data_IF_649474801411
#
_entry.id   IF_649474801411
#
_cell.length_a   1.000
_cell.length_b   1.000
_cell.length_c   1.000
_cell.angle_alpha   90.00
_cell.angle_beta   90.00
_cell.angle_gamma   90.00
#
_symmetry.space_group_name_H-M   'P 1'
#
loop_
_entity.id
_entity.type
_entity.pdbx_description
1 polymer ?
#
# COMPACT_ATOMS: atom_id res chain seq x y z
N UNK A 1 -10.22 -13.16 -16.96
CA UNK A 1 -9.37 -13.93 -17.44
C UNK A 1 -8.95 -15.13 -18.04
N UNK A 2 -8.96 -15.59 -16.29
CA UNK A 2 -8.66 -17.29 -16.30
C UNK A 2 -10.15 -17.91 -17.20
N UNK A 3 -11.20 -17.94 -17.33
CA UNK A 3 -12.59 -18.45 -17.60
C UNK A 3 -12.30 -17.87 -19.16
N UNK A 4 -11.77 -16.82 -19.55
CA UNK A 4 -11.41 -17.18 -21.17
C UNK A 4 -10.72 -18.21 -21.87
N UNK A 5 -9.42 -18.28 -20.78
CA UNK A 5 -7.98 -19.08 -21.39
C UNK A 5 -8.89 -20.82 -20.91
N UNK A 6 -9.44 -21.03 -19.98
CA UNK A 6 -10.24 -21.96 -20.11
C UNK A 6 -11.46 -22.41 -21.39
N UNK A 7 -12.07 -21.30 -21.76
CA UNK A 7 -12.99 -21.61 -22.80
C UNK A 7 -12.24 -22.22 -23.86
N UNK A 8 -10.70 -21.15 -24.42
CA UNK A 8 -10.53 -21.37 -25.61
C UNK A 8 -9.22 -22.52 -25.70
N UNK A 9 -9.08 -23.19 -24.67
CA UNK A 9 -8.47 -24.65 -24.46
C UNK A 9 -9.20 -25.53 -24.58
N UNK A 10 -10.78 -25.73 -24.15
CA UNK A 10 -11.89 -26.78 -23.73
C UNK A 10 -13.14 -26.67 -24.64
N UNK A 11 -13.25 -25.03 -24.72
CA UNK A 11 -14.12 -24.73 -25.78
C UNK A 11 -15.47 -24.84 -24.98
N UNK A 12 -15.48 -24.75 -24.01
CA UNK A 12 -16.19 -24.85 -22.35
C UNK A 12 -15.92 -23.74 -21.40
N UNK A 13 -17.44 -22.65 -21.36
CA UNK A 13 -17.43 -21.30 -20.56
C UNK A 13 -17.58 -22.67 -19.15
N UNK A 14 -17.03 -21.73 -18.14
CA UNK A 14 -17.39 -21.60 -16.67
C UNK A 14 -18.23 -20.61 -15.91
N UNK A 15 -18.65 -21.27 -15.09
CA UNK A 15 -19.40 -20.41 -13.58
C UNK A 15 -18.58 -19.61 -13.05
N UNK A 16 -18.23 -18.64 -13.31
CA UNK A 16 -17.18 -17.95 -11.47
C UNK A 16 -18.26 -17.14 -10.43
N UNK A 17 -17.80 -17.42 -9.66
CA UNK A 17 -18.49 -17.21 -8.11
C UNK A 17 -17.51 -16.59 -7.59
N UNK A 18 -18.11 -15.22 -6.69
CA UNK A 18 -17.15 -14.26 -5.93
C UNK A 18 -18.39 -13.39 -4.93
N UNK A 19 -17.89 -13.65 -3.91
CA UNK A 19 -18.65 -12.78 -2.62
C UNK A 19 -17.45 -11.30 -1.98
N UNK A 20 -18.19 -10.60 -1.72
CA UNK A 20 -17.22 -9.47 -0.94
C UNK A 20 -16.85 -10.08 0.54
N UNK A 21 -16.91 -10.97 0.80
CA UNK A 21 -16.41 -11.57 2.04
C UNK A 21 -15.20 -11.99 1.64
N UNK A 22 -15.29 -13.07 0.68
CA UNK A 22 -13.65 -13.56 -0.20
C UNK A 22 -13.06 -12.67 -0.47
N UNK A 23 -13.27 -11.31 -1.16
CA UNK A 23 -12.35 -10.70 -1.25
C UNK A 23 -11.63 -9.90 0.13
N UNK A 24 -12.48 -9.71 0.79
CA UNK A 24 -12.25 -8.91 2.42
C UNK A 24 -11.19 -10.20 3.01
N UNK A 25 -11.50 -11.47 2.98
CA UNK A 25 -10.55 -12.58 3.43
C UNK A 25 -9.09 -12.24 3.09
N UNK A 26 -9.09 -12.13 1.46
CA UNK A 26 -7.99 -12.31 0.56
C UNK A 26 -7.05 -11.15 0.85
N UNK A 27 -7.67 -9.98 0.81
CA UNK A 27 -7.05 -8.06 1.43
C UNK A 27 -6.16 -8.51 2.81
N UNK A 28 -6.94 -9.44 3.78
CA UNK A 28 -6.14 -9.75 4.49
C UNK A 28 -5.44 -10.55 5.19
N UNK A 29 -5.25 -11.47 4.19
CA UNK A 29 -4.66 -12.96 3.88
C UNK A 29 -3.47 -12.75 5.52
N UNK A 30 -2.59 -12.30 5.65
CA UNK A 30 -1.51 -12.44 5.96
C UNK A 30 -1.84 -12.05 7.95
N UNK A 31 -3.04 -12.02 7.94
CA UNK A 31 -3.96 -11.62 9.45
C UNK A 31 -4.85 -12.56 9.22
N UNK A 32 -5.20 -13.08 8.67
CA UNK A 32 -6.03 -14.12 8.46
C UNK A 32 -5.14 -15.65 8.61
N UNK A 33 -4.11 -15.99 7.98
CA UNK A 33 -3.15 -17.10 7.97
C UNK A 33 -2.53 -17.13 9.36
N UNK A 34 -2.10 -15.98 9.67
CA UNK A 34 -1.47 -15.73 11.18
C UNK A 34 -2.77 -16.43 12.11
N UNK A 35 -3.63 -15.68 12.39
CA UNK A 35 -4.46 -16.57 13.22
C UNK A 35 -4.54 -17.72 12.96
N UNK A 36 -4.86 -18.80 12.17
CA UNK A 36 -5.10 -19.91 11.42
C UNK A 36 -3.60 -20.88 11.91
N UNK A 37 -2.64 -20.00 11.62
CA UNK A 37 -1.57 -20.88 12.52
C UNK A 37 -1.15 -21.01 13.91
N UNK A 38 -1.44 -19.66 14.70
CA UNK A 38 -0.93 -19.64 15.72
C UNK A 38 -2.29 -20.05 16.81
N UNK A 39 -3.67 -19.98 16.15
CA UNK A 39 -4.55 -19.45 17.30
C UNK A 39 -4.47 -18.09 17.91
N UNK A 40 -3.56 -17.04 17.82
CA UNK A 40 -3.65 -16.05 18.52
C UNK A 40 -4.43 -14.63 18.65
N UNK A 41 -5.11 -14.63 19.53
CA UNK A 41 -6.65 -13.85 19.71
C UNK A 41 -7.61 -14.65 19.70
N UNK A 42 -7.63 -16.18 19.83
CA UNK A 42 -8.77 -16.76 19.56
C UNK A 42 -9.71 -16.40 20.97
N UNK A 43 -10.92 -16.29 20.52
CA UNK A 43 -11.99 -15.66 21.31
C UNK A 43 -12.30 -13.96 22.30
N UNK A 44 -11.42 -13.30 21.23
CA UNK A 44 -11.02 -12.54 21.63
C UNK A 44 -11.13 -10.97 20.69
N UNK A 45 -11.72 -9.91 20.96
CA UNK A 45 -11.54 -9.18 19.74
C UNK A 45 -9.99 -8.81 19.09
N UNK A 46 -9.89 -8.38 18.43
CA UNK A 46 -8.89 -7.98 17.79
C UNK A 46 -8.36 -6.69 18.06
N UNK A 47 -6.88 -7.11 19.34
CA UNK A 47 -6.41 -5.42 19.72
C UNK A 47 -6.54 -4.46 19.04
N UNK A 48 -6.71 -3.26 18.78
CA UNK A 48 -5.96 -1.92 18.38
C UNK A 48 -4.31 -1.66 19.00
N UNK A 49 -3.74 -2.17 18.42
CA UNK A 49 -2.40 -1.69 18.62
C UNK A 49 -1.47 -0.64 18.75
N UNK A 50 -1.32 0.22 19.43
CA UNK A 50 -1.00 1.33 19.80
C UNK A 50 0.14 1.31 18.94
N UNK A 51 0.96 2.15 17.91
CA UNK A 51 2.26 2.75 17.67
C UNK A 51 3.72 2.31 18.63
N UNK A 52 3.02 2.68 20.32
CA UNK A 52 4.19 2.32 21.22
C UNK A 52 4.57 1.17 21.49
N UNK A 53 3.35 0.20 20.83
CA UNK A 53 3.82 -1.03 21.30
C UNK A 53 4.47 -1.99 20.06
N UNK A 54 4.07 -1.26 18.76
CA UNK A 54 4.67 -2.08 17.58
C UNK A 54 6.47 -1.72 17.13
N UNK A 55 6.82 -2.26 16.27
CA UNK A 55 8.66 -2.33 16.07
C UNK A 55 8.64 -1.16 15.74
N UNK A 56 9.96 -0.37 16.12
CA UNK A 56 10.56 0.43 16.01
C UNK A 56 10.62 1.05 14.38
N UNK A 57 11.26 -0.29 13.59
CA UNK A 57 11.28 -0.50 12.30
C UNK A 57 10.28 -0.50 11.20
N UNK A 58 9.23 -0.74 12.16
CA UNK A 58 8.06 -0.68 11.40
C UNK A 58 6.81 -0.17 11.79
N UNK A 59 7.13 1.43 11.36
CA UNK A 59 6.69 2.39 12.60
C UNK A 59 6.45 3.60 11.47
N UNK A 60 6.00 4.28 11.82
CA UNK A 60 6.66 5.86 10.97
C UNK A 60 6.36 6.98 12.34
N UNK A 61 6.85 8.03 11.88
CA UNK A 61 7.76 8.97 12.62
C UNK A 61 7.67 10.27 12.24
N UNK A 62 7.29 11.57 13.01
CA UNK A 62 6.45 12.45 12.31
C UNK A 62 8.20 13.84 12.71
N UNK A 63 8.29 13.82 11.25
CA UNK A 63 9.73 14.81 10.95
C UNK A 63 9.57 16.22 11.49
N UNK A 64 10.61 17.01 11.57
CA UNK A 64 10.85 18.38 11.50
C UNK A 64 10.03 19.60 10.89
N UNK A 65 9.56 18.99 10.01
CA UNK A 65 8.36 19.90 8.97
C UNK A 65 7.50 19.33 8.96
N UNK A 66 6.81 18.60 10.02
CA UNK A 66 5.77 17.83 10.23
C UNK A 66 5.55 16.84 9.24
N UNK A 67 5.80 16.57 8.29
CA UNK A 67 5.93 15.85 7.63
C UNK A 67 5.73 14.17 8.15
N UNK A 68 5.05 13.23 7.74
CA UNK A 68 5.57 11.44 8.58
C UNK A 68 6.64 10.86 7.07
N UNK A 69 7.36 10.08 7.72
CA UNK A 69 8.28 8.77 7.52
C UNK A 69 7.76 7.74 8.01
N UNK A 70 7.29 6.89 7.15
CA UNK A 70 6.89 5.75 7.51
C UNK A 70 7.93 4.43 6.84
N UNK A 71 8.18 3.86 8.30
CA UNK A 71 9.49 2.90 8.11
C UNK A 71 8.92 1.28 7.58
N UNK A 72 9.28 0.30 7.14
CA UNK A 72 8.49 -0.58 6.52
C UNK A 72 9.74 -2.08 6.33
N UNK A 73 10.75 -1.93 7.91
CA UNK A 73 11.16 -2.97 7.78
C UNK A 73 10.98 -4.35 8.57
N UNK A 74 10.22 -5.19 8.07
CA UNK A 74 10.23 -6.33 9.08
C UNK A 74 11.42 -7.24 9.71
N UNK A 75 12.41 -7.37 9.21
CA UNK A 75 12.93 -8.25 9.62
C UNK A 75 14.36 -7.34 10.72
N UNK A 76 13.80 -6.99 12.20
CA UNK A 76 14.45 -6.47 12.95
C UNK A 76 15.78 -6.61 13.13
N UNK A 77 16.54 -7.80 13.13
CA UNK A 77 17.64 -8.44 13.40
C UNK A 77 18.69 -7.98 12.24
N UNK A 78 17.93 -7.92 11.24
CA UNK A 78 18.71 -7.59 9.78
C UNK A 78 19.18 -6.22 9.75
N UNK A 79 17.84 -5.36 10.10
CA UNK A 79 18.20 -3.94 9.98
C UNK A 79 18.38 -2.70 11.11
N UNK A 80 18.03 -3.55 12.15
CA UNK A 80 18.78 -2.62 13.54
C UNK A 80 19.76 -2.26 13.62
N UNK A 81 20.96 -2.99 13.70
CA UNK A 81 22.63 -2.53 13.82
C UNK A 81 22.76 -1.55 12.69
N UNK A 82 22.54 -1.66 10.81
CA UNK A 82 22.75 -0.76 10.52
C UNK A 82 21.69 0.59 10.66
N UNK A 83 20.42 0.39 11.24
CA UNK A 83 19.57 1.46 11.39
C UNK A 83 20.22 1.95 12.62
N UNK A 84 20.57 1.63 13.89
CA UNK A 84 21.20 2.32 15.02
C UNK A 84 23.04 3.26 14.80
N UNK A 85 23.27 2.25 13.74
CA UNK A 85 24.98 3.13 13.57
C UNK A 85 24.59 4.15 12.64
N UNK A 86 23.55 4.09 11.81
CA UNK A 86 23.14 5.38 10.56
C UNK A 86 22.67 6.63 11.74
N UNK A 87 21.60 6.39 12.70
CA UNK A 87 20.88 7.11 13.51
C UNK A 87 21.65 7.63 14.33
N UNK A 88 23.01 7.03 14.95
CA UNK A 88 23.74 7.57 15.62
C UNK A 88 25.30 8.67 15.43
N UNK A 89 25.23 8.19 13.78
CA UNK A 89 26.30 9.24 12.79
C UNK A 89 25.40 10.49 12.74
N UNK A 90 24.57 10.30 12.73
CA UNK A 90 23.49 11.42 11.84
C UNK A 90 22.57 12.13 13.26
N UNK A 91 23.05 11.96 14.59
CA UNK A 91 22.65 12.71 15.99
C UNK A 91 23.77 12.57 16.78
N UNK A 92 24.28 11.94 17.08
CA UNK A 92 25.46 11.47 17.65
C UNK A 92 24.60 10.68 19.18
N UNK A 93 23.50 11.09 19.09
CA UNK A 93 22.26 9.53 20.22
C UNK A 93 23.18 8.16 19.90
N UNK A 94 23.23 7.81 20.67
CA UNK A 94 23.77 6.36 20.73
C UNK A 94 22.07 5.67 21.08
N UNK A 95 21.53 4.71 20.12
CA UNK A 95 20.47 3.72 20.38
C UNK A 95 20.43 2.52 21.40
N UNK A 96 19.42 2.42 22.12
CA UNK A 96 19.65 0.66 23.16
C UNK A 96 18.19 0.12 22.38
N UNK A 97 17.88 -1.21 22.50
CA UNK A 97 18.72 -2.22 22.72
C UNK A 97 19.87 -2.66 21.97
N UNK A 98 21.22 -2.99 22.29
CA UNK A 98 22.15 -3.84 20.88
C UNK A 98 21.69 -4.26 19.93
N UNK A 99 21.13 -5.21 20.22
CA UNK A 99 20.25 -6.18 19.46
C UNK A 99 18.58 -6.05 19.77
N UNK A 100 17.75 -5.75 18.64
CA UNK A 100 16.30 -5.96 18.33
C UNK A 100 15.98 -7.18 17.61
N UNK A 101 15.06 -8.01 18.93
CA UNK A 101 14.28 -9.15 18.16
C UNK A 101 12.84 -8.91 18.49
N UNK A 102 11.83 -9.99 17.82
CA UNK A 102 10.25 -9.84 18.00
C UNK A 102 10.49 -10.00 19.48
N UNK A 103 10.98 -10.95 19.89
CA UNK A 103 10.86 -11.65 21.55
C UNK A 103 11.29 -10.67 22.17
N UNK A 104 12.49 -10.20 22.38
CA UNK A 104 13.07 -8.56 23.04
C UNK A 104 11.75 -7.76 23.21
N UNK A 105 10.98 -6.90 22.03
CA UNK A 105 9.89 -6.23 21.83
C UNK A 105 9.00 -6.52 22.91
N UNK A 106 8.61 -8.06 22.89
CA UNK A 106 7.65 -8.35 23.34
C UNK A 106 7.79 -8.63 25.19
N UNK A 107 8.93 -8.70 25.79
CA UNK A 107 9.67 -8.82 26.66
C UNK A 107 10.01 -7.52 27.46
N UNK A 108 10.04 -6.61 26.71
CA UNK A 108 10.69 -5.14 27.22
C UNK A 108 9.59 -3.82 26.70
N UNK A 109 8.38 -3.96 27.18
CA UNK A 109 7.57 -3.42 26.24
C UNK A 109 7.67 -1.81 26.82
N UNK A 110 8.14 -1.77 28.05
CA UNK A 110 8.18 -0.50 28.87
C UNK A 110 9.54 0.20 27.74
N UNK A 111 10.83 -0.57 27.80
CA UNK A 111 11.32 0.22 26.79
C UNK A 111 11.34 0.11 25.58
N UNK A 112 10.69 -0.78 24.78
CA UNK A 112 10.03 -0.11 23.60
C UNK A 112 9.43 0.83 23.04
N UNK A 113 8.46 1.22 24.00
CA UNK A 113 7.80 2.52 24.47
C UNK A 113 8.77 3.66 24.73
N UNK A 114 9.70 3.66 25.18
CA UNK A 114 10.68 4.30 25.34
C UNK A 114 11.51 4.85 24.44
N UNK A 115 11.75 3.53 23.75
CA UNK A 115 13.10 4.15 22.16
C UNK A 115 11.59 4.46 21.13
N UNK A 116 10.28 4.02 20.86
CA UNK A 116 9.80 4.70 20.29
C UNK A 116 9.31 6.19 20.62
N UNK A 117 9.23 6.77 21.66
CA UNK A 117 9.43 8.01 21.64
C UNK A 117 10.78 8.75 21.90
N UNK A 118 11.76 8.33 22.18
CA UNK A 118 13.29 8.79 21.61
C UNK A 118 13.40 8.56 20.18
N UNK A 119 13.46 8.04 19.13
CA UNK A 119 12.58 8.17 17.82
C UNK A 119 11.93 8.74 17.32
N UNK A 120 10.78 9.31 17.89
CA UNK A 120 10.04 10.93 17.58
C UNK A 120 10.92 12.13 18.08
N UNK A 121 11.73 11.85 19.19
CA UNK A 121 12.21 13.31 18.99
C UNK A 121 12.99 13.32 17.51
N UNK A 122 14.25 12.13 18.22
CA UNK A 122 14.83 12.23 16.75
C UNK A 122 14.64 12.37 15.29
N UNK A 123 13.50 11.92 15.36
CA UNK A 123 13.03 12.02 13.95
C UNK A 123 12.18 13.69 13.71
N UNK A 124 11.83 14.64 14.90
CA UNK A 124 11.78 16.45 14.67
C UNK A 124 13.00 16.44 14.62
N UNK A 125 14.21 16.73 14.64
CA UNK A 125 15.24 16.97 14.33
C UNK A 125 16.05 17.64 13.01
N UNK A 126 15.36 16.63 11.97
CA UNK A 126 15.25 17.30 10.92
C UNK A 126 13.93 17.01 10.03
N UNK A 127 14.35 17.57 8.58
CA UNK A 127 12.76 17.47 7.60
C UNK A 127 12.89 15.76 7.01
N UNK A 128 12.08 15.35 6.60
CA UNK A 128 11.24 14.07 6.07
C UNK A 128 12.31 13.34 5.43
N UNK A 129 12.45 14.69 4.24
CA UNK A 129 13.19 14.40 2.76
C UNK A 129 14.51 13.93 3.61
N UNK A 130 15.04 14.36 4.38
CA UNK A 130 16.54 14.83 4.70
C UNK A 130 16.56 13.07 5.52
N UNK A 131 15.65 12.53 6.43
CA UNK A 131 15.63 11.41 6.75
C UNK A 131 15.75 10.31 6.29
N UNK A 132 15.13 10.39 5.13
CA UNK A 132 14.38 9.28 3.69
C UNK A 132 16.03 9.38 2.97
N UNK A 133 16.61 10.32 2.53
CA UNK A 133 17.60 10.16 1.92
C UNK A 133 18.72 9.41 2.79
N UNK A 134 19.11 10.43 3.74
CA UNK A 134 20.03 9.29 4.69
C UNK A 134 19.96 7.70 5.04
N UNK A 135 18.68 7.28 4.98
CA UNK A 135 18.35 6.10 5.26
C UNK A 135 18.57 5.30 4.28
N UNK A 136 17.72 5.84 2.87
CA UNK A 136 17.74 5.07 1.74
C UNK A 136 19.52 4.72 1.35
N UNK A 137 20.35 5.59 1.96
CA UNK A 137 21.87 5.42 0.96
C UNK A 137 22.41 3.94 1.70
N UNK A 138 21.79 3.48 2.83
CA UNK A 138 22.21 2.54 3.64
C UNK A 138 21.20 1.56 3.47
N UNK A 139 20.37 1.33 2.40
CA UNK A 139 19.44 0.19 1.79
C UNK A 139 17.88 0.12 2.86
N UNK A 140 17.98 1.06 3.32
CA UNK A 140 16.41 0.93 4.23
C UNK A 140 15.58 1.19 3.84
N UNK A 141 14.45 0.49 4.09
CA UNK A 141 12.62 0.53 3.29
C UNK A 141 12.05 2.02 4.20
N UNK A 142 12.30 2.93 3.90
CA UNK A 142 11.09 3.76 4.02
C UNK A 142 11.10 4.99 2.83
N UNK A 143 9.95 5.62 3.32
CA UNK A 143 9.05 7.14 2.51
C UNK A 143 8.66 7.76 3.52
N UNK A 144 8.79 8.90 2.64
CA UNK A 144 7.99 10.38 3.40
C UNK A 144 5.84 9.72 3.01
N UNK A 145 5.04 9.84 4.12
CA UNK A 145 3.94 9.90 3.46
C UNK A 145 3.56 10.60 2.69
N UNK A 146 3.40 10.08 1.43
CA UNK A 146 2.32 11.30 0.56
C UNK A 146 0.83 11.88 0.74
N UNK A 147 1.00 12.78 0.58
CA UNK A 147 -0.67 13.59 0.18
C UNK A 147 -1.07 13.09 -1.30
N UNK A 148 -2.57 12.94 -1.49
CA UNK A 148 -3.46 12.48 -2.80
C UNK A 148 -2.52 14.25 -4.12
N UNK A 149 -2.15 15.15 -3.47
CA UNK A 149 -1.81 15.81 -4.58
C UNK A 149 -0.25 15.74 -5.12
N UNK A 150 0.54 15.23 -4.01
CA UNK A 150 2.25 14.82 -4.33
C UNK A 150 1.75 13.13 -4.92
N UNK A 151 0.91 12.46 -4.64
CA UNK A 151 0.70 11.14 -4.76
C UNK A 151 0.33 11.39 -6.66
N UNK A 152 -0.55 12.61 -6.88
CA UNK A 152 -0.80 12.76 -8.42
C UNK A 152 0.15 13.12 -9.10
N UNK A 153 1.10 13.77 -8.62
CA UNK A 153 2.22 14.66 -9.34
C UNK A 153 3.58 14.01 -9.10
N UNK A 154 3.66 12.43 -8.51
CA UNK A 154 4.82 11.32 -8.62
C UNK A 154 5.14 11.39 -9.77
N UNK A 155 6.55 11.51 -9.89
CA UNK A 155 7.42 10.73 -11.15
C UNK A 155 6.97 9.36 -11.85
N UNK A 156 7.17 8.48 -10.63
CA UNK A 156 6.50 7.13 -10.47
C UNK A 156 5.05 6.83 -11.86
N UNK A 157 4.40 7.52 -10.87
CA UNK A 157 2.77 8.05 -11.39
C UNK A 157 2.63 8.11 -12.84
N UNK A 158 3.41 9.12 -12.86
CA UNK A 158 3.28 9.91 -14.69
C UNK A 158 3.95 9.41 -15.89
N UNK A 159 5.26 8.12 -14.86
CA UNK A 159 5.68 7.37 -15.83
C UNK A 159 5.45 6.41 -16.20
N UNK A 160 4.20 5.85 -15.33
CA UNK A 160 3.61 4.47 -15.24
C UNK A 160 2.43 4.86 -15.70
N UNK A 161 2.00 5.95 -16.47
CA UNK A 161 0.15 6.35 -16.72
C UNK A 161 -0.45 5.95 -15.85
N UNK A 162 -0.32 5.75 -14.34
CA UNK A 162 -1.05 5.68 -12.82
C UNK A 162 -2.34 6.55 -13.11
N UNK A 163 -2.36 7.67 -13.21
CA UNK A 163 -3.43 8.27 -13.46
C UNK A 163 -3.32 8.90 -15.22
N UNK A 164 -4.36 8.73 -15.34
CA UNK A 164 -4.46 9.20 -17.17
C UNK A 164 -6.16 10.06 -17.08
N UNK A 165 -5.51 10.91 -18.09
CA UNK A 165 -6.87 11.72 -18.28
C UNK A 165 -7.50 11.42 -19.75
N UNK A 166 -8.35 12.07 -19.09
CA UNK A 166 -9.88 11.65 -20.39
C UNK A 166 -10.78 12.78 -20.73
N UNK A 167 -11.22 12.93 -21.69
CA UNK A 167 -12.02 13.48 -22.31
C UNK A 167 -13.81 13.34 -22.15
N UNK A 168 -14.11 14.06 -21.03
CA UNK A 168 -15.69 13.53 -20.93
C UNK A 168 -16.70 14.90 -22.07
N UNK A 169 -17.21 14.11 -22.18
CA UNK A 169 -18.41 14.97 -23.21
C UNK A 169 -18.90 16.56 -22.78
N UNK A 170 -19.17 15.97 -21.14
CA UNK A 170 -20.10 17.31 -20.77
C UNK A 170 -18.81 18.17 -19.65
N UNK A 171 -18.06 17.18 -18.98
CA UNK A 171 -17.11 17.89 -18.08
C UNK A 171 -15.70 18.35 -18.10
N UNK A 172 -15.54 18.12 -19.60
CA UNK A 172 -14.01 18.28 -20.08
C UNK A 172 -12.74 17.38 -20.08
N UNK A 173 -11.75 17.67 -19.85
CA UNK A 173 -10.84 16.70 -19.23
C UNK A 173 -10.60 16.19 -18.15
N UNK A 174 -10.69 14.91 -17.36
CA UNK A 174 -10.80 14.45 -16.15
C UNK A 174 -9.78 13.45 -16.05
N UNK A 175 -8.77 14.09 -14.88
CA UNK A 175 -7.80 12.78 -14.75
C UNK A 175 -8.78 11.56 -13.58
N UNK A 176 -8.36 10.75 -13.74
CA UNK A 176 -8.74 9.29 -13.38
C UNK A 176 -7.79 8.27 -13.04
N UNK A 177 -7.57 7.24 -11.99
CA UNK A 177 -6.66 6.05 -11.84
C UNK A 177 -6.58 5.25 -13.17
N UNK A 178 -5.75 4.94 -13.65
CA UNK A 178 -5.41 4.34 -15.00
C UNK A 178 -5.46 2.62 -14.76
N UNK A 179 -5.84 1.91 -15.57
CA UNK A 179 -5.48 0.36 -15.53
C UNK A 179 -4.20 0.18 -14.91
N UNK A 180 -4.85 -1.22 -13.76
CA UNK A 180 -3.50 -1.21 -12.48
C UNK A 180 -2.54 -2.65 -13.35
N UNK A 181 -2.63 -2.19 -14.64
CA UNK A 181 -1.35 -3.45 -15.39
C UNK A 181 -1.25 -2.53 -16.59
N UNK A 182 0.02 -2.49 -16.32
CA UNK A 182 0.88 -2.12 -18.12
C UNK A 182 0.91 -3.46 -19.28
N UNK A 183 0.54 -3.10 -20.47
CA UNK A 183 1.17 -4.70 -21.22
C UNK A 183 1.64 -4.09 -22.61
N UNK A 184 2.52 -4.88 -22.86
CA UNK A 184 3.20 -4.00 -23.98
C UNK A 184 2.37 -4.32 -25.37
N UNK A 185 1.99 -5.05 -25.90
CA UNK A 185 1.64 -5.74 -26.87
C UNK A 185 -0.02 -5.52 -26.85
N UNK A 186 -0.80 -5.47 -25.88
CA UNK A 186 -2.60 -5.23 -25.63
C UNK A 186 -2.45 -4.35 -24.48
N UNK A 187 -1.88 -2.93 -24.61
CA UNK A 187 -2.18 -1.56 -23.31
C UNK A 187 -3.58 -1.75 -23.08
N UNK A 188 -4.41 -1.48 -21.86
CA UNK A 188 -5.72 -0.78 -21.58
C UNK A 188 -5.00 0.33 -21.62
N UNK A 189 -6.91 0.50 -22.07
CA UNK A 189 -6.95 1.87 -22.12
C UNK A 189 -8.21 2.32 -21.66
N UNK A 190 -8.26 3.75 -21.53
CA UNK A 190 -9.94 4.09 -20.93
C UNK A 190 -10.75 4.70 -22.18
N UNK A 191 -11.48 3.46 -22.66
CA UNK A 191 -11.79 4.33 -24.19
C UNK A 191 -13.00 5.44 -24.75
N UNK A 192 -13.74 4.96 -23.70
CA UNK A 192 -15.15 5.90 -23.68
C UNK A 192 -15.29 6.49 -22.70
N UNK A 193 -16.38 7.76 -22.66
CA UNK A 193 -17.02 8.22 -20.79
C UNK A 193 -18.32 7.18 -20.54
N UNK A 194 -18.39 7.15 -19.73
CA UNK A 194 -19.32 6.25 -18.87
C UNK A 194 -21.28 7.05 -19.69
N UNK A 195 -21.39 5.62 -20.35
CA UNK A 195 -22.35 5.78 -20.88
C UNK A 195 -23.78 6.53 -19.79
N UNK A 196 -24.14 7.43 -20.76
CA UNK A 196 -25.42 7.92 -19.80
C UNK A 196 -26.42 6.93 -19.65
N UNK A 197 -27.36 7.17 -18.94
CA UNK A 197 -29.11 5.99 -18.66
C UNK A 197 -29.58 5.58 -20.28
N UNK A 198 -29.20 4.63 -20.67
CA UNK A 198 -30.37 4.30 -21.58
C UNK A 198 -29.99 4.28 -22.44
N UNK A 199 -28.06 4.96 -23.03
CA UNK A 199 -27.34 5.28 -24.60
C UNK A 199 -27.19 4.16 -25.23
N UNK A 200 -27.32 2.91 -24.83
CA UNK A 200 -26.83 2.08 -26.14
C UNK A 200 -27.95 1.26 -26.03
N UNK A 201 -29.39 1.75 -25.14
CA UNK A 201 -30.55 0.27 -25.70
C UNK A 201 -31.14 0.21 -26.80
N UNK A 202 -31.19 1.48 -28.03
CA UNK A 202 -31.59 1.07 -28.99
C UNK A 202 -30.80 0.32 -30.17
N UNK A 203 -29.57 0.41 -29.85
CA UNK A 203 -28.17 -0.07 -30.71
C UNK A 203 -28.50 -1.78 -30.09
N UNK A 204 -28.43 -1.91 -29.13
CA UNK A 204 -28.02 -3.45 -28.51
C UNK A 204 -29.48 -4.26 -28.92
N UNK A 205 -30.45 -3.53 -29.04
CA UNK A 205 -31.65 -4.50 -29.19
C UNK A 205 -31.68 -4.45 -30.73
N UNK A 206 -31.23 -3.78 -31.77
CA UNK A 206 -31.16 -3.91 -32.89
C UNK A 206 -30.05 -5.17 -33.55
N UNK A 207 -28.98 -5.17 -32.52
CA UNK A 207 -27.74 -6.14 -32.64
C UNK A 207 -28.72 -7.33 -32.11
N UNK A 208 -29.50 -7.42 -31.35
CA UNK A 208 -30.02 -8.88 -30.91
C UNK A 208 -31.25 -9.27 -32.34
N UNK A 209 -31.47 -8.61 -33.37
CA UNK A 209 -32.43 -8.76 -33.93
C UNK A 209 -33.70 -8.10 -33.83
N UNK A 210 -33.90 -6.97 -32.96
CA UNK A 210 -35.49 -6.76 -32.66
C UNK A 210 -35.79 -5.46 -33.81
N UNK A 211 -36.87 -5.20 -34.20
CA UNK A 211 -37.54 -4.08 -34.96
C UNK A 211 -36.85 -2.69 -33.86
N UNK A 212 -37.34 -2.15 -35.02
CA UNK A 212 -37.76 -0.50 -34.26
C UNK A 212 -39.33 -0.09 -33.87
N UNK A 213 -39.72 -1.54 -34.59
CA UNK A 213 -41.42 -1.63 -33.82
C UNK A 213 -41.01 -2.58 -32.80
#
# INVERSE_FOLDING_TARGET
MLALFHRQRTGEGQSLDGSLLQGAIAAQAFNVTSYLTTGTYAGQPMPRISRRLTSPLWNHYKAKDGRWVMLAMAQPGRYWPVFRQTMQEATGVPLEPEELSIDWMRMHAAELMGLIAKLDELFATRPAREWVELLRRRDMVLEVVQEYSELADDPQVAENDMIVTVDHPSHGAMRMVGPAVNLDGTPGSIRQPAPQFGQHTEEVLLEAGFSWE
#
